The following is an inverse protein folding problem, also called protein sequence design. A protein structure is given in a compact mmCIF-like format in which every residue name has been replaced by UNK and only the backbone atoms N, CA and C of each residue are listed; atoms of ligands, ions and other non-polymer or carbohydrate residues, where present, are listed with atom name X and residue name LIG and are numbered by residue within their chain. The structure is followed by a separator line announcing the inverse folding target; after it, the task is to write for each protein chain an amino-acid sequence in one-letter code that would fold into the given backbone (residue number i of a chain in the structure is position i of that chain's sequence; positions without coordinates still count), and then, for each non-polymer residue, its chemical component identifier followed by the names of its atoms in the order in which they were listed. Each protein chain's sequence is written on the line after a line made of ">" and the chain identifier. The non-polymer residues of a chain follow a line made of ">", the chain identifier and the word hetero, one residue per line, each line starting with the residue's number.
data_IF_936797300989
#
_entry.id   IF_936797300989
#
_cell.length_a   1.000
_cell.length_b   1.000
_cell.length_c   1.000
_cell.angle_alpha   90.00
_cell.angle_beta   90.00
_cell.angle_gamma   90.00
#
_symmetry.space_group_name_H-M   'P 1'
#
loop_
_entity.id
_entity.type
_entity.pdbx_description
1 polymer ?
#
# COMPACT_ATOMS: atom_id res chain seq x y z
N UNK A 1 19.49 -11.60 3.83
CA UNK A 1 18.10 -11.31 4.52
C UNK A 1 17.18 -11.68 3.79
N UNK A 2 16.58 -12.22 4.15
CA UNK A 2 15.29 -13.18 3.51
C UNK A 2 14.12 -12.15 4.64
N UNK A 3 13.51 -11.30 3.63
CA UNK A 3 12.76 -10.24 4.76
C UNK A 3 11.50 -11.13 4.07
N UNK A 4 10.71 -10.50 5.40
CA UNK A 4 8.92 -10.84 5.01
C UNK A 4 9.25 -9.32 4.68
N UNK A 5 7.67 -9.62 4.67
CA UNK A 5 6.46 -8.30 3.72
C UNK A 5 5.67 -8.37 4.59
N UNK A 6 4.80 -6.86 4.79
CA UNK A 6 3.62 -6.69 5.74
C UNK A 6 3.50 -5.33 5.43
N UNK A 7 2.50 -5.25 4.93
CA UNK A 7 1.54 -3.80 5.09
C UNK A 7 0.11 -4.17 5.68
N UNK A 8 -0.40 -2.95 6.21
CA UNK A 8 -1.48 -2.81 6.71
C UNK A 8 -2.54 -1.41 6.14
N UNK A 9 -3.27 -1.77 5.41
CA UNK A 9 -4.16 -0.56 4.66
C UNK A 9 -5.32 -0.24 5.51
N UNK A 10 -5.65 0.87 5.17
CA UNK A 10 -6.48 1.30 6.46
C UNK A 10 -7.78 2.24 5.26
N UNK A 11 -9.39 1.97 5.66
CA UNK A 11 -9.89 2.78 4.60
C UNK A 11 -9.90 4.27 5.08
N UNK A 12 -9.52 4.60 6.08
CA UNK A 12 -9.71 5.82 6.57
C UNK A 12 -8.17 6.31 7.29
N UNK A 13 -8.37 7.60 7.24
CA UNK A 13 -6.74 8.00 8.03
C UNK A 13 -6.92 7.94 9.33
N UNK A 14 -5.53 7.61 9.54
CA UNK A 14 -5.37 7.60 11.38
C UNK A 14 -5.28 6.26 11.37
N UNK A 15 -5.22 5.20 10.54
CA UNK A 15 -5.41 3.80 10.97
C UNK A 15 -6.66 3.65 11.32
N UNK A 16 -7.63 4.53 10.57
CA UNK A 16 -9.15 3.70 11.21
C UNK A 16 -10.06 3.37 10.02
N UNK A 17 -11.49 2.62 10.49
CA UNK A 17 -11.56 2.36 9.62
C UNK A 17 -11.51 0.64 9.67
N UNK A 18 -11.69 -0.03 8.37
CA UNK A 18 -11.64 -1.45 7.76
C UNK A 18 -10.31 -1.21 7.32
N UNK A 19 -9.57 -2.62 8.00
CA UNK A 19 -8.16 -2.69 7.41
C UNK A 19 -7.56 -4.06 6.74
N UNK A 20 -6.74 -4.46 6.16
CA UNK A 20 -6.34 -5.29 5.53
C UNK A 20 -5.28 -5.47 5.56
N UNK A 21 -4.35 -6.80 5.81
CA UNK A 21 -3.27 -6.96 5.75
C UNK A 21 -2.89 -7.94 4.70
N UNK A 22 -1.06 -7.59 4.15
CA UNK A 22 -0.91 -7.55 2.74
C UNK A 22 0.43 -8.34 3.05
N UNK A 23 0.66 -9.46 2.49
CA UNK A 23 2.22 -9.72 2.10
C UNK A 23 2.66 -10.26 1.57
N UNK A 24 1.75 -9.99 -0.01
CA UNK A 24 2.25 -10.48 -1.32
C UNK A 24 2.13 -9.35 -2.39
N UNK A 25 2.81 -9.33 -3.50
CA UNK A 25 1.67 -8.92 -4.57
C UNK A 25 0.54 -8.34 -5.06
N UNK A 26 -0.32 -7.54 -4.70
CA UNK A 26 -1.14 -7.13 -5.21
C UNK A 26 -1.68 -7.19 -6.34
N UNK A 27 -2.20 -7.12 -7.64
CA UNK A 27 -2.54 -6.71 -9.03
C UNK A 27 -3.61 -5.68 -8.98
N UNK A 28 -4.71 -6.06 -7.83
CA UNK A 28 -5.95 -5.32 -8.08
C UNK A 28 -6.63 -5.64 -6.77
N UNK A 29 -6.61 -4.15 -6.22
CA UNK A 29 -6.77 -3.90 -4.79
C UNK A 29 -8.52 -3.97 -4.31
N UNK A 30 -9.04 -3.65 -5.35
CA UNK A 30 -10.12 -3.70 -5.48
C UNK A 30 -10.85 -4.75 -5.52
N UNK A 31 -10.44 -5.70 -5.91
CA UNK A 31 -10.88 -6.89 -6.75
C UNK A 31 -10.69 -8.05 -5.44
N UNK A 32 -9.60 -7.62 -4.78
CA UNK A 32 -8.74 -8.71 -4.24
C UNK A 32 -9.13 -8.45 -2.42
N UNK A 33 -8.73 -6.87 -2.41
CA UNK A 33 -9.35 -6.38 -0.71
C UNK A 33 -10.42 -5.75 -0.39
N UNK A 34 -11.48 -5.94 -1.94
CA UNK A 34 -12.72 -4.66 -1.65
C UNK A 34 -12.49 -3.41 -0.94
N UNK A 35 -11.17 -2.83 -1.43
CA UNK A 35 -10.91 -1.20 -1.41
C UNK A 35 -10.58 -0.77 -2.08
N UNK A 36 -11.28 0.39 -2.46
CA UNK A 36 -10.92 1.40 -3.70
C UNK A 36 -10.15 2.58 -2.99
N UNK A 37 -10.18 3.01 -1.80
CA UNK A 37 -9.82 4.04 -1.38
C UNK A 37 -8.65 3.67 -0.12
N UNK A 38 -7.61 4.14 0.04
CA UNK A 38 -6.82 3.73 1.21
C UNK A 38 -6.42 5.11 1.60
N UNK A 39 -6.57 5.61 2.85
CA UNK A 39 -6.80 6.90 3.13
C UNK A 39 -4.92 6.83 4.60
N UNK A 40 -5.03 5.28 4.97
CA UNK A 40 -3.54 5.48 5.62
C UNK A 40 -3.34 3.86 5.26
N UNK A 41 -1.95 3.82 5.74
CA UNK A 41 -1.38 2.56 5.86
C UNK A 41 -0.20 2.09 7.03
N UNK A 42 0.29 1.22 7.02
CA UNK A 42 1.56 1.24 8.33
C UNK A 42 2.10 -0.34 7.40
N UNK A 43 3.74 0.30 7.07
CA UNK A 43 4.54 -0.45 6.79
C UNK A 43 4.77 -1.48 7.79
N UNK A 44 4.56 -2.47 7.70
CA UNK A 44 5.39 -3.38 8.74
C UNK A 44 6.47 -3.52 8.88
N UNK A 45 7.07 -4.43 7.90
CA UNK A 45 7.91 -5.02 6.89
C UNK A 45 8.20 -5.01 5.48
N UNK A 46 9.11 -4.58 5.21
CA UNK A 46 10.04 -4.56 3.59
C UNK A 46 9.33 -3.75 3.00
N UNK A 47 9.79 -2.95 1.86
CA UNK A 47 9.92 -1.95 1.22
C UNK A 47 8.89 -2.04 -0.07
N UNK A 48 7.78 -1.56 -0.11
CA UNK A 48 6.92 -1.58 -1.13
C UNK A 48 6.49 -0.64 -2.03
N UNK A 49 6.11 -0.49 -2.96
CA UNK A 49 5.32 0.25 -4.25
C UNK A 49 3.95 0.22 -4.12
N UNK A 50 3.21 1.37 -4.40
CA UNK A 50 1.90 1.36 -4.48
C UNK A 50 1.36 2.46 -5.44
N UNK A 51 0.67 1.62 -6.36
CA UNK A 51 -0.01 2.29 -7.72
C UNK A 51 -1.24 2.90 -7.63
N UNK A 52 -1.78 4.17 -8.57
CA UNK A 52 -2.89 4.66 -8.40
C UNK A 52 -3.76 3.39 -9.69
N UNK A 53 -3.29 2.69 -10.08
CA UNK A 53 -4.28 1.91 -11.05
C UNK A 53 -3.62 0.26 -11.02
N UNK A 54 -4.81 -0.40 -11.49
CA UNK A 54 -4.43 -1.61 -11.35
C UNK A 54 -3.23 -2.26 -11.82
N UNK A 55 -2.78 -3.46 -12.17
CA UNK A 55 -1.82 -3.81 -12.72
C UNK A 55 -0.54 -3.16 -13.07
N UNK A 56 -0.10 -2.85 -11.39
CA UNK A 56 1.03 -1.70 -11.42
C UNK A 56 1.35 -0.62 -12.73
N UNK A 57 0.57 0.08 -12.57
CA UNK A 57 0.23 0.70 -13.62
C UNK A 57 0.16 2.45 -12.85
N UNK A 58 0.03 3.24 -13.75
CA UNK A 58 0.12 4.61 -13.41
C UNK A 58 0.92 5.60 -12.24
N UNK A 59 0.76 6.09 -11.80
CA UNK A 59 1.77 6.94 -10.53
C UNK A 59 2.61 6.01 -9.44
N UNK A 60 3.63 5.25 -9.30
CA UNK A 60 4.04 4.78 -8.14
C UNK A 60 4.34 5.24 -7.32
N UNK A 61 3.89 4.65 -5.77
CA UNK A 61 4.67 5.98 -4.43
C UNK A 61 5.31 4.74 -3.75
N UNK A 62 6.53 5.47 -3.56
CA UNK A 62 7.83 4.01 -2.34
C UNK A 62 6.84 4.71 -1.32
N UNK A 63 7.14 3.18 -0.41
CA UNK A 63 7.16 3.03 0.89
C UNK A 63 7.72 2.33 1.56
N UNK A 64 8.58 2.84 2.67
CA UNK A 64 9.33 2.18 3.37
C UNK A 64 8.67 1.87 4.95
N UNK A 65 9.32 0.94 5.69
CA UNK A 65 8.77 0.78 7.25
C UNK A 65 8.25 2.20 7.66
N UNK A 66 6.72 2.35 8.45
CA UNK A 66 6.72 2.99 8.95
C UNK A 66 4.95 3.37 8.93
N UNK A 67 5.02 4.29 9.92
CA UNK A 67 3.43 4.73 9.69
C UNK A 67 2.50 5.75 8.35
N UNK A 68 1.78 5.68 7.78
CA UNK A 68 1.46 7.13 6.50
C UNK A 68 -0.04 7.38 7.33
N UNK A 69 0.08 7.85 7.92
CA UNK A 69 -1.31 8.84 8.62
C UNK A 69 -2.04 9.17 7.29
N UNK A 70 -2.20 9.56 6.86
CA UNK A 70 -2.92 9.82 5.39
C UNK A 70 -2.15 9.63 3.99
N UNK A 71 -3.11 9.94 3.09
CA UNK A 71 -2.39 9.61 1.38
C UNK A 71 -1.27 10.52 0.86
N UNK A 72 -1.47 11.82 1.53
CA UNK A 72 -0.72 12.85 1.04
C UNK A 72 0.98 12.45 2.27
N UNK A 73 0.86 11.58 3.09
CA UNK A 73 1.94 11.21 3.83
C UNK A 73 3.07 9.92 2.23
N UNK A 74 2.49 10.08 1.43
CA UNK A 74 3.18 9.14 0.62
C UNK A 74 3.31 9.95 -0.82
N UNK A 75 2.42 10.93 -0.76
CA UNK A 75 2.65 11.62 -2.05
C UNK A 75 1.63 12.03 -3.01
N UNK A 76 0.69 10.97 -2.38
CA UNK A 76 -0.81 10.85 -3.15
C UNK A 76 -1.85 11.60 -3.22
N UNK A 77 -2.24 12.13 -4.54
CA UNK A 77 -2.98 13.48 -4.60
C UNK A 77 -4.50 13.02 -4.28
N UNK A 78 -4.50 11.72 -4.00
CA UNK A 78 -5.73 10.92 -3.87
C UNK A 78 -5.74 9.65 -3.08
N UNK A 79 -6.69 9.41 -2.21
CA UNK A 79 -7.05 8.17 -1.94
C UNK A 79 -6.70 6.63 -2.46
N UNK A 80 -6.63 6.54 -4.13
CA UNK A 80 -7.44 5.94 -5.24
C UNK A 80 -6.22 4.99 -4.83
N UNK A 81 -5.94 3.69 -5.01
CA UNK A 81 -5.16 2.69 -5.20
C UNK A 81 -5.30 1.62 -5.55
N UNK A 82 -4.84 1.28 -6.64
CA UNK A 82 -5.53 0.24 -7.49
C UNK A 82 -4.25 -1.19 -7.36
N UNK A 83 -3.34 -0.99 -7.62
CA UNK A 83 -2.57 -2.22 -6.57
C UNK A 83 -1.16 -1.65 -5.82
N UNK A 84 0.03 -2.76 -5.68
CA UNK A 84 0.88 -2.25 -4.73
C UNK A 84 1.82 -3.88 -5.08
N UNK A 85 2.97 -3.77 -4.90
CA UNK A 85 4.49 -4.93 -4.99
C UNK A 85 4.76 -4.92 -4.17
N UNK A 86 5.87 -5.80 -3.69
CA UNK A 86 6.84 -5.77 -2.80
C UNK A 86 8.03 -5.46 -3.72
N UNK A 87 8.62 -4.99 -2.72
CA UNK A 87 10.80 -4.64 -3.32
C UNK A 87 11.11 -5.10 -3.15
N UNK A 88 11.29 -6.55 -4.09
CA UNK A 88 12.04 -7.91 -3.47
C UNK A 88 13.66 -7.81 -4.17
N UNK A 89 14.04 -6.70 -5.25
CA UNK A 89 15.40 -6.43 -5.68
C UNK A 89 16.30 -5.40 -4.93
N UNK A 90 15.61 -5.33 -3.78
CA UNK A 90 15.95 -3.96 -3.37
C UNK A 90 17.65 -4.16 -2.38
N UNK A 91 18.75 -3.83 -2.87
CA UNK A 91 19.74 -3.58 -2.15
C UNK A 91 20.58 -2.34 -1.42
#
# INVERSE_FOLDING_TARGET
>A
HRGSYKIRLYERPDMGGQMQEVSDDCPNVQDRLRMSDINSCNVVDGHWLMYDQPNYRGRPYYLRPGEYRRYSDWGGASPRIGSLRRITDFN
#
